data_IF_871496836037
#
_entry.id   IF_871496836037
#
_cell.length_a   1.000
_cell.length_b   1.000
_cell.length_c   1.000
_cell.angle_alpha   90.00
_cell.angle_beta   90.00
_cell.angle_gamma   90.00
#
_symmetry.space_group_name_H-M   'P 1'
#
loop_
_entity.id
_entity.type
_entity.pdbx_description
1 polymer ?
#
# COMPACT_ATOMS: atom_id res chain seq x y z
N UNK A 1 -6.66 6.56 11.05
CA UNK A 1 -5.26 7.42 10.47
C UNK A 1 -5.84 7.62 8.85
N UNK A 2 -4.63 8.35 8.51
CA UNK A 2 -5.22 9.09 6.74
C UNK A 2 -4.22 8.59 6.21
N UNK A 3 -4.04 7.75 5.05
CA UNK A 3 -3.30 7.37 4.00
C UNK A 3 -2.94 9.02 3.42
N UNK A 4 -1.50 9.21 3.16
CA UNK A 4 -1.34 10.27 2.68
C UNK A 4 0.10 9.73 1.60
N UNK A 5 -1.12 9.20 0.58
CA UNK A 5 -0.26 8.81 -0.67
C UNK A 5 0.17 9.82 -1.29
N UNK A 6 0.81 10.14 -2.64
CA UNK A 6 0.80 10.31 -3.94
C UNK A 6 0.18 10.20 -4.80
N UNK A 7 -0.35 10.99 -5.91
CA UNK A 7 -0.41 10.28 -6.97
C UNK A 7 -0.13 9.36 -7.82
N UNK A 8 1.42 8.92 -7.59
CA UNK A 8 2.27 7.98 -8.54
C UNK A 8 1.57 6.56 -7.31
N UNK A 9 1.97 6.67 -6.06
CA UNK A 9 1.86 5.73 -5.31
C UNK A 9 0.43 4.96 -5.37
N UNK A 10 -0.89 5.66 -5.24
CA UNK A 10 -1.82 5.53 -5.99
C UNK A 10 -2.56 5.06 -7.62
N UNK A 11 -1.44 5.34 -8.41
CA UNK A 11 -1.43 4.96 -9.69
C UNK A 11 -1.09 3.31 -9.72
N UNK A 12 0.07 2.92 -8.94
CA UNK A 12 0.73 2.02 -8.71
C UNK A 12 -0.08 0.68 -8.08
N UNK A 13 -0.56 1.27 -6.86
CA UNK A 13 -1.98 0.55 -6.73
C UNK A 13 -2.74 0.14 -7.23
N UNK A 14 -3.32 0.77 -7.93
CA UNK A 14 -4.59 0.87 -8.80
C UNK A 14 -3.73 -0.07 -10.34
N UNK A 15 -2.65 -0.42 -10.56
CA UNK A 15 -2.30 -0.93 -11.23
C UNK A 15 -2.25 -2.38 -10.75
N UNK A 16 -2.22 -3.07 -9.88
CA UNK A 16 -2.17 -4.17 -9.59
C UNK A 16 -3.55 -4.38 -8.59
N UNK A 17 -4.72 -3.57 -8.64
CA UNK A 17 -6.30 -3.30 -8.58
C UNK A 17 -6.05 -3.42 -7.27
N UNK A 18 -5.68 -2.69 -6.36
CA UNK A 18 -5.67 -2.09 -4.79
C UNK A 18 -5.94 -0.75 -5.03
N UNK A 19 -6.95 -0.85 -4.82
CA UNK A 19 -7.84 0.89 -4.83
C UNK A 19 -7.87 1.24 -3.13
N UNK A 20 -7.24 2.77 -2.75
CA UNK A 20 -7.58 3.07 -1.62
C UNK A 20 -8.10 4.17 -2.01
N UNK A 21 -9.12 4.22 -0.82
CA UNK A 21 -10.40 5.92 -0.42
C UNK A 21 -9.77 6.61 0.33
N UNK A 22 -8.88 7.49 -0.32
CA UNK A 22 -8.23 9.37 0.24
C UNK A 22 -8.84 9.73 1.53
N UNK A 23 -10.09 9.44 1.70
CA UNK A 23 -11.34 10.26 2.06
C UNK A 23 -11.57 9.06 3.47
N UNK A 24 -11.23 8.21 3.34
CA UNK A 24 -11.51 7.37 4.17
C UNK A 24 -10.78 7.30 5.49
N UNK A 25 -11.16 7.51 6.84
CA UNK A 25 -9.94 7.19 7.90
C UNK A 25 -10.10 5.47 8.15
N UNK A 26 -9.01 5.27 8.42
CA UNK A 26 -8.56 3.93 8.07
C UNK A 26 -7.76 3.41 9.69
N UNK A 27 -8.52 2.16 9.77
CA UNK A 27 -8.14 1.91 11.46
C UNK A 27 -6.75 0.99 11.23
N UNK A 28 -6.02 0.57 12.46
CA UNK A 28 -5.10 -0.34 12.07
C UNK A 28 -5.14 -1.28 11.76
N UNK A 29 -6.32 -2.19 12.15
CA UNK A 29 -6.33 -3.53 11.29
C UNK A 29 -6.31 -3.97 10.20
N UNK A 30 -7.73 -2.33 9.05
CA UNK A 30 -7.42 -2.30 7.61
C UNK A 30 -5.98 -1.79 7.41
N UNK A 31 -5.40 -1.30 8.24
CA UNK A 31 -3.66 -0.87 7.97
C UNK A 31 -2.79 -2.22 7.42
N UNK A 32 -3.10 -2.39 8.21
CA UNK A 32 -2.20 -4.06 8.92
C UNK A 32 -2.80 -4.57 7.51
N UNK A 33 -4.38 -4.97 7.54
CA UNK A 33 -4.40 -5.51 6.12
C UNK A 33 -4.11 -5.19 4.83
N UNK A 34 -3.94 -3.96 4.41
CA UNK A 34 -3.84 -3.79 3.54
C UNK A 34 -2.20 -3.50 2.94
N UNK A 35 -1.16 -3.45 3.80
CA UNK A 35 0.12 -3.40 3.58
C UNK A 35 -0.01 -5.00 3.45
N UNK A 36 -0.25 -5.85 4.41
CA UNK A 36 -0.44 -7.67 3.41
C UNK A 36 -0.33 -7.55 2.25
N UNK A 37 -1.71 -7.32 1.45
CA UNK A 37 -2.17 -6.67 0.47
C UNK A 37 -1.13 -6.93 -0.29
N UNK A 38 -0.53 -5.16 -0.23
CA UNK A 38 0.84 -5.04 -0.76
C UNK A 38 1.65 -5.91 -1.14
N UNK A 39 2.12 -6.60 0.20
CA UNK A 39 3.18 -7.25 0.19
C UNK A 39 2.79 -8.47 -0.64
N UNK A 40 1.65 -9.29 -0.63
CA UNK A 40 1.30 -10.32 -1.17
C UNK A 40 1.65 -9.61 -3.14
N UNK A 41 1.06 -8.17 -3.65
CA UNK A 41 0.96 -8.16 -5.00
C UNK A 41 2.34 -7.92 -4.94
N UNK A 42 3.26 -7.20 -4.33
CA UNK A 42 4.93 -6.98 -4.56
C UNK A 42 5.84 -8.77 -4.62
N UNK A 43 5.39 -9.78 -4.33
CA UNK A 43 5.83 -10.76 -4.09
C UNK A 43 5.49 -11.49 -5.34
N UNK A 44 4.24 -11.27 -6.07
CA UNK A 44 4.14 -11.89 -7.40
C UNK A 44 4.63 -11.34 -8.40
N UNK A 45 5.14 -9.63 -8.61
CA UNK A 45 5.51 -9.01 -9.01
C UNK A 45 7.33 -8.78 -8.92
N UNK A 46 7.97 -9.64 -8.06
CA UNK A 46 9.02 -9.79 -7.28
C UNK A 46 10.04 -9.85 -8.78
N UNK A 47 9.89 -9.76 -9.79
CA UNK A 47 11.05 -9.38 -11.11
C UNK A 47 10.81 -8.69 -11.49
N UNK A 48 9.63 -7.43 -11.49
CA UNK A 48 9.13 -6.58 -12.05
C UNK A 48 9.59 -5.46 -11.10
N UNK A 49 10.49 -4.05 -12.23
CA UNK A 49 10.28 -2.68 -11.05
C UNK A 49 9.30 -2.18 -10.24
N UNK A 50 8.37 -2.69 -10.33
CA UNK A 50 6.98 -2.46 -9.52
C UNK A 50 6.86 -2.97 -8.11
N UNK A 51 7.99 -3.70 -8.19
CA UNK A 51 7.61 -5.00 -6.99
C UNK A 51 8.72 -3.69 -5.36
N UNK A 52 9.41 -3.53 -5.87
CA UNK A 52 10.32 -2.42 -4.88
C UNK A 52 9.26 -1.23 -4.23
N UNK A 53 8.58 -0.34 -5.52
CA UNK A 53 7.92 0.12 -5.25
C UNK A 53 6.66 0.01 -4.44
N UNK A 54 6.19 -1.63 -4.22
CA UNK A 54 4.62 -2.19 -4.04
C UNK A 54 5.63 -2.24 -2.18
N UNK A 55 6.61 -2.69 -2.00
CA UNK A 55 7.11 -2.81 -0.92
C UNK A 55 7.56 -1.18 -0.18
N UNK A 56 8.04 -0.68 -0.94
CA UNK A 56 8.17 0.92 -0.05
C UNK A 56 6.87 1.47 0.48
N UNK A 57 5.90 0.89 -0.90
CA UNK A 57 4.50 1.26 0.21
C UNK A 57 3.75 0.46 1.23
N UNK A 58 3.96 -0.64 1.10
CA UNK A 58 3.52 -1.60 2.30
C UNK A 58 4.27 -1.30 3.54
N UNK A 59 5.17 -0.43 3.66
CA UNK A 59 6.83 -0.59 4.77
C UNK A 59 5.98 0.95 5.18
N UNK A 60 5.57 1.85 4.47
CA UNK A 60 4.98 3.09 4.12
C UNK A 60 3.51 3.21 4.88
N UNK A 61 2.86 2.14 4.94
CA UNK A 61 1.35 2.02 5.35
C UNK A 61 1.20 1.21 6.73
N UNK A 62 2.51 0.67 7.06
CA UNK A 62 2.55 -0.44 8.48
C UNK A 62 3.41 0.55 9.26
N UNK A 63 4.00 1.49 9.03
CA UNK A 63 4.54 2.37 10.23
C UNK A 63 3.72 3.37 10.71
N UNK A 64 2.32 3.54 9.69
CA UNK A 64 1.36 4.64 10.51
C UNK A 64 0.29 4.00 11.21
N UNK A 65 0.77 2.53 11.46
CA UNK A 65 0.21 1.55 12.32
C UNK A 65 0.82 1.86 13.73
N UNK A 66 2.16 1.59 13.68
CA UNK A 66 3.68 1.95 15.01
C UNK A 66 3.15 3.42 15.48
N UNK A 67 2.34 4.42 14.69
CA UNK A 67 2.89 5.98 14.84
C UNK A 67 1.58 6.18 15.96
#
# INVERSE_FOLDING_TARGET
MRLNLTKNEIKILNQVDISIDENKDYNEDELLDLSELIYEQESFNYGNPIAKQLAHLADKIQDLVNE
#
